data_IF_466965291115
#
_entry.id   IF_466965291115
#
_cell.length_a   1.000
_cell.length_b   1.000
_cell.length_c   1.000
_cell.angle_alpha   90.00
_cell.angle_beta   90.00
_cell.angle_gamma   90.00
#
_symmetry.space_group_name_H-M   'P 1'
#
loop_
_entity.id
_entity.type
_entity.pdbx_description
1 polymer ?
#
# COMPACT_ATOMS: atom_id res chain seq x y z
N UNK A 1 -40.67 9.90 9.08
CA UNK A 1 -39.55 9.66 8.34
C UNK A 1 -39.51 8.11 8.12
N UNK A 2 -39.51 8.31 6.57
CA UNK A 2 -39.37 7.04 6.14
C UNK A 2 -37.65 6.56 5.54
N UNK A 3 -37.18 5.54 6.33
CA UNK A 3 -35.99 4.96 6.07
C UNK A 3 -35.57 4.00 4.87
N UNK A 4 -34.83 3.81 4.05
CA UNK A 4 -34.13 3.26 3.66
C UNK A 4 -33.28 1.95 3.60
N UNK A 5 -33.30 0.83 2.89
CA UNK A 5 -32.24 -0.54 3.28
C UNK A 5 -30.88 0.07 2.32
N UNK A 6 -30.08 -0.07 3.04
CA UNK A 6 -28.81 0.37 2.89
C UNK A 6 -28.44 -0.36 1.42
N UNK A 7 -28.73 -1.43 1.28
CA UNK A 7 -28.55 -2.75 0.65
C UNK A 7 -29.50 -2.43 -0.85
N UNK A 8 -30.82 -2.60 -0.64
CA UNK A 8 -32.23 -2.69 -1.61
C UNK A 8 -33.06 -1.22 -2.01
N UNK A 9 -32.52 -0.64 -1.01
CA UNK A 9 -33.24 0.54 -0.94
C UNK A 9 -34.91 0.88 -0.47
N UNK A 10 -35.18 -0.34 -0.64
CA UNK A 10 -36.76 -0.58 0.31
C UNK A 10 -37.05 0.16 1.67
N UNK A 11 -38.28 0.42 1.78
CA UNK A 11 -38.65 0.70 2.88
C UNK A 11 -38.37 0.31 3.87
N UNK A 12 -37.42 0.25 5.02
CA UNK A 12 -37.62 0.12 6.43
C UNK A 12 -38.56 -0.08 7.31
N UNK A 13 -39.23 -1.22 8.15
CA UNK A 13 -40.30 -1.26 9.02
C UNK A 13 -39.38 -1.63 10.10
N UNK A 14 -39.96 -1.36 11.40
CA UNK A 14 -39.24 -1.34 12.36
C UNK A 14 -38.61 -0.41 13.36
N UNK A 15 -37.58 -0.96 13.81
CA UNK A 15 -36.59 0.10 15.17
C UNK A 15 -36.49 1.00 14.56
N UNK A 16 -35.78 2.37 15.26
CA UNK A 16 -35.41 3.40 14.46
C UNK A 16 -33.91 3.44 14.12
N UNK A 17 -33.03 2.35 15.11
CA UNK A 17 -31.54 2.02 14.41
C UNK A 17 -31.47 1.12 13.44
N UNK A 18 -32.45 0.40 13.01
CA UNK A 18 -32.39 -0.07 12.08
C UNK A 18 -32.22 0.06 10.31
N UNK A 19 -31.11 -0.37 9.82
CA UNK A 19 -30.46 -0.09 8.48
C UNK A 19 -30.74 -1.01 7.17
N UNK A 20 -31.00 -2.17 7.49
CA UNK A 20 -31.40 -2.60 6.83
C UNK A 20 -32.77 -3.56 6.58
N UNK A 21 -33.35 -3.94 5.71
CA UNK A 21 -34.95 -4.73 5.48
C UNK A 21 -34.86 -6.06 6.44
N UNK A 22 -33.56 -6.86 5.93
CA UNK A 22 -33.76 -8.04 6.26
C UNK A 22 -32.34 -8.22 6.54
N UNK A 23 -31.36 -9.78 7.36
CA UNK A 23 -30.28 -10.32 7.90
C UNK A 23 -29.62 -10.25 6.00
N UNK A 24 -30.30 -10.51 5.52
CA UNK A 24 -29.73 -10.93 4.01
C UNK A 24 -29.13 -9.57 3.33
N UNK A 25 -29.55 -8.27 3.69
CA UNK A 25 -29.70 -7.54 3.18
C UNK A 25 -28.10 -6.50 3.92
N UNK A 26 -28.39 -7.28 5.35
CA UNK A 26 -27.40 -6.80 5.85
C UNK A 26 -26.06 -7.70 5.29
N UNK A 27 -25.60 -8.51 5.39
CA UNK A 27 -24.87 -9.45 5.20
C UNK A 27 -24.16 -9.57 3.41
N UNK A 28 -24.79 -9.01 2.47
CA UNK A 28 -24.91 -8.73 1.43
C UNK A 28 -24.09 -7.55 1.17
N UNK A 29 -24.75 -6.29 2.54
CA UNK A 29 -23.56 -5.19 2.18
C UNK A 29 -22.73 -5.04 2.78
N UNK A 30 -22.30 -6.13 4.14
CA UNK A 30 -20.79 -6.04 4.87
C UNK A 30 -20.07 -7.10 3.64
N UNK A 31 -20.34 -7.98 3.43
CA UNK A 31 -19.77 -8.46 2.19
C UNK A 31 -18.77 -7.86 1.14
N UNK A 32 -19.95 -7.06 0.39
CA UNK A 32 -19.25 -5.91 -0.30
C UNK A 32 -18.38 -4.78 -0.03
N UNK A 33 -18.64 -4.18 1.52
CA UNK A 33 -17.47 -3.27 1.58
C UNK A 33 -16.13 -4.05 2.31
N UNK A 34 -16.39 -5.70 2.57
CA UNK A 34 -15.28 -6.29 3.28
C UNK A 34 -14.44 -6.53 1.61
N UNK A 35 -14.94 -6.88 0.90
CA UNK A 35 -14.74 -7.27 -0.88
C UNK A 35 -13.61 -6.06 -0.98
N UNK A 36 -14.30 -4.76 -1.40
CA UNK A 36 -13.87 -3.40 -1.35
C UNK A 36 -12.33 -3.23 -1.09
N UNK A 37 -12.65 -3.29 0.39
CA UNK A 37 -11.51 -3.22 1.59
C UNK A 37 -10.16 -4.15 1.37
N UNK A 38 -10.75 -5.65 1.06
CA UNK A 38 -9.23 -6.86 0.79
C UNK A 38 -8.74 -6.57 -0.45
N UNK A 39 -9.65 -5.48 -1.76
CA UNK A 39 -9.33 -5.66 -2.67
C UNK A 39 -8.19 -4.38 -3.23
N UNK A 40 -8.45 -2.84 -2.28
CA UNK A 40 -7.66 -2.23 -1.86
C UNK A 40 -6.42 -2.52 -1.25
N UNK A 41 -6.19 -3.20 -0.08
CA UNK A 41 -5.59 -4.07 0.51
C UNK A 41 -4.31 -4.85 -0.16
N UNK A 42 -4.62 -5.31 -0.87
CA UNK A 42 -4.24 -6.32 -2.06
C UNK A 42 -3.46 -5.36 -3.00
N UNK A 43 -4.04 -4.91 -3.58
CA UNK A 43 -3.40 -3.35 -4.67
C UNK A 43 -2.03 -3.12 -3.95
N UNK A 44 -2.71 -2.50 -2.96
CA UNK A 44 -1.57 -1.81 -2.09
C UNK A 44 -0.10 -2.84 -1.82
N UNK A 45 -0.73 -3.82 -1.39
CA UNK A 45 0.96 -4.86 -1.00
C UNK A 45 1.09 -5.46 -2.05
N UNK A 46 0.64 -5.75 -3.66
CA UNK A 46 0.86 -6.34 -4.32
C UNK A 46 2.26 -4.62 -5.18
N UNK A 47 1.66 -3.91 -5.02
CA UNK A 47 2.62 -2.90 -5.44
C UNK A 47 4.09 -2.34 -4.39
N UNK A 48 3.95 -2.63 -3.16
CA UNK A 48 4.94 -2.81 -2.31
C UNK A 48 6.08 -3.90 -2.70
N UNK A 49 5.11 -5.03 -3.08
CA UNK A 49 6.08 -6.26 -3.21
C UNK A 49 6.65 -6.26 -4.84
N UNK A 50 6.40 -5.79 -5.62
CA UNK A 50 6.47 -5.27 -7.05
C UNK A 50 8.33 -4.29 -6.36
N UNK A 51 8.03 -2.90 -5.60
CA UNK A 51 8.97 -2.33 -5.33
C UNK A 51 9.63 -2.96 -5.16
N UNK A 52 9.73 -3.66 -3.62
CA UNK A 52 10.80 -4.43 -3.02
C UNK A 52 11.70 -5.87 -3.96
N UNK A 53 10.70 -6.12 -4.81
CA UNK A 53 11.27 -7.54 -5.86
C UNK A 53 12.39 -6.20 -7.09
N UNK A 54 11.86 -5.23 -7.49
CA UNK A 54 12.88 -4.07 -8.10
C UNK A 54 14.37 -3.89 -7.48
N UNK A 55 14.11 -3.38 -6.20
CA UNK A 55 14.89 -3.21 -5.49
C UNK A 55 16.50 -4.49 -5.20
N UNK A 56 15.56 -5.50 -5.11
CA UNK A 56 16.26 -6.72 -4.18
C UNK A 56 17.00 -6.99 -5.72
N UNK A 57 16.29 -7.30 -7.00
CA UNK A 57 17.01 -7.66 -7.88
C UNK A 57 18.18 -6.69 -8.83
N UNK A 58 18.47 -5.29 -8.53
CA UNK A 58 18.97 -4.23 -8.48
C UNK A 58 20.20 -4.43 -7.65
N UNK A 59 19.89 -4.77 -6.49
CA UNK A 59 21.31 -4.50 -5.65
C UNK A 59 21.53 -6.08 -4.85
N UNK A 60 21.80 -7.07 -5.58
CA UNK A 60 21.97 -7.67 -5.20
C UNK A 60 23.43 -8.47 -4.06
N UNK A 61 24.08 -6.87 -3.83
CA UNK A 61 25.34 -7.41 -2.85
C UNK A 61 25.13 -6.19 -1.79
N UNK A 62 23.97 -5.67 -1.99
CA UNK A 62 23.21 -5.05 -0.21
C UNK A 62 23.49 -3.62 -0.65
N UNK A 63 24.46 -3.13 -1.53
CA UNK A 63 24.64 -1.74 -1.65
C UNK A 63 25.17 -1.23 -3.06
N UNK A 64 24.46 -0.23 -3.84
CA UNK A 64 25.03 0.06 -5.07
C UNK A 64 24.27 0.63 -5.67
N UNK A 65 24.78 1.85 -6.80
CA UNK A 65 24.36 3.29 -7.31
C UNK A 65 23.22 2.44 -8.64
N UNK A 66 22.69 3.44 -8.63
CA UNK A 66 21.34 3.20 -9.87
C UNK A 66 20.74 4.47 -10.34
N UNK A 67 19.76 5.03 -11.24
CA UNK A 67 19.40 6.20 -11.59
C UNK A 67 17.74 6.01 -11.67
N UNK A 68 17.22 6.74 -11.29
CA UNK A 68 15.54 7.00 -10.75
C UNK A 68 15.03 6.59 -12.04
N UNK A 69 15.31 7.19 -13.35
CA UNK A 69 15.08 6.51 -14.85
C UNK A 69 15.06 5.02 -14.41
N UNK A 70 16.01 4.47 -14.23
CA UNK A 70 16.16 2.81 -14.24
C UNK A 70 14.88 2.46 -13.16
N UNK A 71 15.23 2.22 -12.30
CA UNK A 71 13.49 2.01 -11.33
C UNK A 71 12.34 2.46 -12.28
N UNK A 72 12.32 3.58 -12.70
CA UNK A 72 10.67 4.01 -13.05
C UNK A 72 10.36 2.87 -14.85
N UNK A 73 12.15 2.57 -15.25
CA UNK A 73 11.29 2.18 -15.88
C UNK A 73 11.07 0.32 -16.35
N UNK A 74 11.59 -0.22 -14.55
CA UNK A 74 10.84 -1.41 -14.26
C UNK A 74 9.88 -1.08 -13.56
N UNK A 75 9.25 0.16 -13.39
CA UNK A 75 7.64 -0.29 -12.69
C UNK A 75 7.85 0.66 -11.33
N UNK A 76 9.08 0.82 -11.04
CA UNK A 76 9.29 1.17 -9.79
C UNK A 76 8.04 2.50 -9.53
N UNK A 77 7.28 2.76 -8.01
CA UNK A 77 6.29 3.61 -7.88
C UNK A 77 6.91 4.26 -6.48
N UNK A 78 7.32 5.23 -6.83
CA UNK A 78 8.43 6.14 -5.58
C UNK A 78 7.10 6.20 -4.52
N UNK A 79 5.65 6.06 -4.76
CA UNK A 79 4.72 6.91 -3.67
C UNK A 79 4.42 5.49 -2.74
N UNK A 80 4.92 4.12 -3.02
CA UNK A 80 5.26 3.03 -2.16
C UNK A 80 5.89 2.93 -1.76
N UNK A 81 6.18 3.20 -0.19
CA UNK A 81 6.96 2.25 1.06
C UNK A 81 6.41 1.94 2.47
N UNK A 82 7.54 0.76 2.90
CA UNK A 82 7.27 0.52 3.86
C UNK A 82 7.56 1.21 5.41
N UNK A 83 8.78 1.78 4.93
CA UNK A 83 8.89 2.84 6.28
C UNK A 83 9.92 3.82 5.46
N UNK A 84 10.22 4.66 6.32
CA UNK A 84 11.32 5.99 6.39
C UNK A 84 12.11 6.15 7.49
N UNK A 85 13.32 6.27 7.25
CA UNK A 85 14.86 6.56 8.08
C UNK A 85 15.29 7.58 7.49
N UNK A 86 15.25 8.83 8.82
CA UNK A 86 16.29 9.77 8.58
C UNK A 86 17.40 9.71 9.13
N UNK A 87 18.85 9.95 8.58
CA UNK A 87 19.94 10.27 9.89
C UNK A 87 20.52 11.18 10.10
N UNK A 88 21.60 11.55 10.82
CA UNK A 88 21.97 12.52 11.42
C UNK A 88 22.26 13.64 10.89
N UNK A 89 22.72 13.20 9.18
CA UNK A 89 23.07 13.97 8.07
C UNK A 89 21.73 14.81 7.46
N UNK A 90 20.75 14.39 7.82
CA UNK A 90 19.52 14.73 7.00
C UNK A 90 19.23 13.72 6.00
N UNK A 91 19.84 12.57 6.00
CA UNK A 91 19.19 11.99 4.74
C UNK A 91 18.35 11.23 5.41
N UNK A 92 17.04 10.90 3.98
CA UNK A 92 16.18 10.13 3.98
C UNK A 92 16.32 9.20 3.48
N UNK A 93 15.98 8.01 3.66
CA UNK A 93 15.86 6.89 3.18
C UNK A 93 14.48 6.21 2.70
N UNK A 94 14.13 5.63 1.99
CA UNK A 94 12.51 4.99 1.95
C UNK A 94 13.00 3.89 1.66
N UNK A 95 12.39 3.05 2.43
CA UNK A 95 12.24 1.12 2.58
C UNK A 95 11.55 0.45 1.95
N UNK A 96 11.10 -0.30 1.11
CA UNK A 96 10.63 -1.45 1.36
C UNK A 96 11.31 -2.74 1.75
N UNK A 97 10.26 -3.28 2.97
CA UNK A 97 11.43 -4.12 3.79
C UNK A 97 12.55 -3.53 4.10
N UNK A 98 13.38 -4.62 4.06
CA UNK A 98 14.50 -4.29 4.33
C UNK A 98 15.63 -3.80 3.38
N UNK A 99 15.00 -3.69 1.82
CA UNK A 99 15.63 -2.59 0.68
C UNK A 99 15.39 -1.24 0.60
N UNK A 100 16.39 -0.52 1.00
CA UNK A 100 16.15 1.04 0.79
C UNK A 100 16.85 2.19 -0.61
N UNK A 101 16.20 3.11 -0.42
CA UNK A 101 17.17 3.95 -1.42
C UNK A 101 17.01 5.19 -0.65
N UNK A 102 18.09 5.83 -1.14
CA UNK A 102 18.26 7.43 -0.80
C UNK A 102 18.89 8.25 -2.46
N UNK A 103 17.90 9.27 -2.58
CA UNK A 103 17.62 9.93 -3.74
C UNK A 103 19.04 11.19 -3.83
N UNK A 104 20.08 10.79 -4.45
CA UNK A 104 21.10 11.13 -4.59
C UNK A 104 20.95 13.03 -5.51
N UNK A 105 21.80 13.45 -5.94
CA UNK A 105 22.05 14.43 -6.88
C UNK A 105 21.50 14.09 -8.42
N UNK A 106 20.55 14.97 -8.80
CA UNK A 106 20.38 14.60 -10.33
C UNK A 106 19.23 12.99 -10.37
N UNK A 107 19.84 12.61 -11.20
CA UNK A 107 18.82 11.45 -11.63
C UNK A 107 19.53 9.74 -10.65
N UNK A 108 20.24 10.35 -9.85
CA UNK A 108 21.34 9.17 -9.03
C UNK A 108 20.31 8.33 -8.23
N UNK A 109 19.81 7.35 -7.54
CA UNK A 109 19.85 6.90 -6.43
C UNK A 109 21.06 6.02 -6.01
N UNK A 110 21.04 5.50 -4.42
CA UNK A 110 21.68 5.00 -3.62
C UNK A 110 20.90 3.96 -3.44
N UNK A 111 21.12 2.44 -3.38
CA UNK A 111 20.07 1.34 -3.06
C UNK A 111 21.08 1.01 -1.80
N UNK A 112 20.50 0.86 -0.88
CA UNK A 112 21.09 -0.16 0.33
C UNK A 112 20.29 -1.20 0.65
N UNK A 113 20.72 -1.91 1.56
CA UNK A 113 19.83 -3.00 2.27
C UNK A 113 20.38 -2.88 3.65
N UNK A 114 19.44 -2.92 4.46
CA UNK A 114 18.86 -3.13 6.02
C UNK A 114 19.37 -4.25 6.66
N UNK A 115 21.19 -4.53 7.14
CA UNK A 115 20.97 -5.86 7.60
C UNK A 115 19.67 -6.00 8.96
N UNK A 116 19.31 -7.35 8.65
CA UNK A 116 18.79 -7.57 9.85
C UNK A 116 19.21 -8.07 11.13
N UNK A 117 18.79 -7.37 12.15
CA UNK A 117 19.51 -7.08 13.45
C UNK A 117 19.17 -8.71 13.93
N UNK A 118 19.45 -9.63 13.89
CA UNK A 118 19.14 -10.66 15.39
C UNK A 118 19.69 -10.86 16.46
#
# INVERSE_FOLDING_TARGET
MIRACLECTEKIVGREDKKFCSDSCRNSYNNKINKDHNNFMRNINNRLRRNYRILSELNPSGRCRTTRSKLLSKGFDFYFFTNIEQTRKGNIYYFLYDQGYLQLDKDYCMLVRKELLT
#
